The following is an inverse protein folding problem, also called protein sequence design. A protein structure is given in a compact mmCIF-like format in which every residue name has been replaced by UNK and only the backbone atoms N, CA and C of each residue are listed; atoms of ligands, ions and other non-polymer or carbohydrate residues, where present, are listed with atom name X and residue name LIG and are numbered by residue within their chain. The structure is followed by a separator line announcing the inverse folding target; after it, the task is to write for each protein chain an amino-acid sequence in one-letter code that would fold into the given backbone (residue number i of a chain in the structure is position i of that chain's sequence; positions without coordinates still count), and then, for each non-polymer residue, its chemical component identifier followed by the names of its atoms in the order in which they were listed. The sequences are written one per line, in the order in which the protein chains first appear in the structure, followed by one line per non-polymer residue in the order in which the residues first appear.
data_IF_338960896430
#
_entry.id   IF_338960896430
#
_cell.length_a   1.000
_cell.length_b   1.000
_cell.length_c   1.000
_cell.angle_alpha   90.00
_cell.angle_beta   90.00
_cell.angle_gamma   90.00
#
_symmetry.space_group_name_H-M   'P 1'
#
loop_
_entity.id
_entity.type
_entity.pdbx_description
1 polymer ?
#
# COMPACT_ATOMS: atom_id res chain seq x y z
N UNK A 1 -29.44 0.39 -2.68
CA UNK A 1 -28.69 1.35 -1.91
C UNK A 1 -28.10 0.83 -1.01
N UNK A 2 -26.27 0.35 -1.10
CA UNK A 2 -25.76 0.69 -0.43
C UNK A 2 -25.52 1.33 0.84
N UNK A 3 -25.31 1.41 2.29
CA UNK A 3 -25.41 2.34 3.09
C UNK A 3 -24.09 2.55 3.14
N UNK A 4 -23.99 4.50 3.08
CA UNK A 4 -22.56 4.80 3.19
C UNK A 4 -21.62 4.14 4.16
N UNK A 5 -20.36 4.45 4.28
CA UNK A 5 -19.48 4.04 5.29
C UNK A 5 -19.35 5.64 5.63
N UNK A 6 -19.45 5.71 7.41
CA UNK A 6 -19.51 7.04 8.08
C UNK A 6 -17.83 7.85 7.61
N UNK A 7 -16.73 7.33 6.39
CA UNK A 7 -15.90 7.98 6.73
C UNK A 7 -15.99 8.15 5.18
N UNK A 8 -16.47 9.64 4.79
CA UNK A 8 -16.73 10.28 3.19
C UNK A 8 -15.37 10.15 2.55
N UNK A 9 -15.50 9.02 1.84
CA UNK A 9 -14.43 9.25 -0.14
C UNK A 9 -15.62 8.90 -0.60
N UNK A 10 -16.70 9.86 -1.41
CA UNK A 10 -17.32 9.46 -2.59
C UNK A 10 -15.73 9.55 -3.71
N UNK A 11 -16.01 8.40 -4.74
CA UNK A 11 -15.42 7.77 -5.41
C UNK A 11 -15.78 8.41 -6.62
N UNK A 12 -15.55 8.90 -8.08
CA UNK A 12 -16.06 8.65 -9.49
C UNK A 12 -14.48 9.22 -9.76
N UNK A 13 -13.78 7.88 -10.28
CA UNK A 13 -12.94 7.67 -11.53
C UNK A 13 -12.24 6.28 -11.25
N UNK A 14 -12.92 5.41 -12.18
CA UNK A 14 -12.25 4.04 -12.09
C UNK A 14 -12.21 3.38 -10.25
N UNK A 15 -13.49 2.43 -10.36
CA UNK A 15 -13.91 1.44 -9.58
C UNK A 15 -12.25 0.68 -8.65
N UNK A 16 -12.16 1.37 -7.53
CA UNK A 16 -11.51 0.82 -6.56
C UNK A 16 -9.70 1.08 -6.48
N UNK A 17 -9.54 1.56 -7.72
CA UNK A 17 -8.10 2.04 -7.78
C UNK A 17 -7.60 3.48 -7.21
N UNK A 18 -6.36 2.78 -6.24
CA UNK A 18 -6.38 3.56 -4.84
C UNK A 18 -6.79 3.47 -3.72
N UNK A 19 -7.64 2.11 -3.31
CA UNK A 19 -8.47 2.36 -2.15
C UNK A 19 -8.09 0.60 -1.51
N UNK A 20 -7.51 0.65 -0.41
CA UNK A 20 -7.66 -0.35 0.40
C UNK A 20 -8.72 -0.47 1.70
N UNK A 21 -9.01 -1.91 1.99
CA UNK A 21 -10.13 -2.34 2.85
C UNK A 21 -9.34 -2.67 4.21
N UNK A 22 -9.20 -2.18 5.28
CA UNK A 22 -8.41 -2.73 6.38
C UNK A 22 -9.15 -3.81 7.15
N UNK A 23 -8.89 -5.03 6.90
CA UNK A 23 -9.42 -6.08 7.76
C UNK A 23 -8.67 -6.68 8.52
N UNK A 24 -8.84 -7.72 9.39
CA UNK A 24 -7.91 -8.72 10.59
C UNK A 24 -7.77 -10.06 9.87
N UNK A 25 -6.70 -10.16 9.63
CA UNK A 25 -6.61 -11.60 9.66
C UNK A 25 -6.33 -12.65 10.52
N UNK A 26 -6.73 -14.19 10.57
CA UNK A 26 -6.62 -15.11 11.45
C UNK A 26 -5.59 -14.69 12.55
N UNK A 27 -4.95 -14.66 12.47
CA UNK A 27 -4.64 -14.32 13.79
C UNK A 27 -4.81 -12.76 14.53
N UNK A 28 -6.23 -11.97 13.85
CA UNK A 28 -6.16 -11.31 14.35
C UNK A 28 -5.43 -9.50 13.96
N UNK A 29 -4.49 -10.01 12.92
CA UNK A 29 -3.25 -8.78 12.79
C UNK A 29 -4.25 -7.55 11.18
N UNK A 30 -4.22 -6.48 11.80
CA UNK A 30 -4.72 -5.53 10.78
C UNK A 30 -3.95 -5.87 9.72
N UNK A 31 -4.36 -5.86 8.62
CA UNK A 31 -4.43 -6.15 6.67
C UNK A 31 -4.72 -5.17 6.00
N UNK A 32 -4.29 -4.58 4.71
CA UNK A 32 -4.43 -3.66 4.00
C UNK A 32 -4.73 -4.43 2.66
N UNK A 33 -5.79 -4.83 2.09
CA UNK A 33 -6.54 -4.87 0.47
C UNK A 33 -7.12 -4.21 -0.05
N UNK A 34 -6.75 -4.53 -1.39
CA UNK A 34 -7.52 -3.29 -2.59
C UNK A 34 -8.20 -4.38 -3.27
N UNK A 35 -8.77 -3.94 -4.59
CA UNK A 35 -10.14 -4.40 -5.03
C UNK A 35 -9.35 -5.93 -5.81
N UNK A 36 -7.80 -5.60 -6.08
CA UNK A 36 -7.53 -6.68 -7.06
C UNK A 36 -6.22 -7.79 -6.12
N UNK A 37 -6.78 -7.36 -4.62
CA UNK A 37 -6.12 -8.29 -3.67
C UNK A 37 -4.84 -8.11 -3.79
N UNK A 38 -4.36 -7.15 -3.94
CA UNK A 38 -3.05 -6.15 -3.66
C UNK A 38 -2.32 -7.09 -5.22
N UNK A 39 -2.67 -7.58 -6.20
CA UNK A 39 -2.21 -8.36 -7.51
C UNK A 39 -1.33 -6.67 -8.11
N UNK A 40 0.01 -7.28 -8.53
CA UNK A 40 0.37 -6.58 -8.86
C UNK A 40 0.54 -5.26 -8.63
N UNK A 41 0.38 -4.95 -6.69
CA UNK A 41 0.50 -3.87 -5.98
C UNK A 41 2.35 -2.99 -6.02
N UNK A 42 3.11 -3.89 -6.84
CA UNK A 42 4.74 -3.35 -6.35
C UNK A 42 5.30 -3.63 -8.25
N UNK A 43 4.36 -3.96 -8.57
CA UNK A 43 5.02 -4.00 -10.23
C UNK A 43 5.62 -3.00 -10.64
N UNK A 44 6.59 -3.06 -11.52
CA UNK A 44 7.59 -1.86 -11.47
C UNK A 44 8.40 -0.66 -10.62
N UNK A 45 7.51 -0.97 -9.04
CA UNK A 45 7.91 0.20 -8.06
C UNK A 45 9.43 0.19 -8.04
N UNK A 46 10.21 -0.89 -7.65
CA UNK A 46 11.93 -0.94 -7.67
C UNK A 46 12.56 0.02 -8.69
N UNK A 47 11.99 -0.74 -10.14
CA UNK A 47 12.60 0.26 -10.84
C UNK A 47 11.80 1.82 -10.91
N UNK A 48 11.31 1.98 -10.54
CA UNK A 48 10.62 3.40 -10.10
C UNK A 48 11.42 4.42 -9.09
N UNK A 49 11.53 3.22 -8.03
CA UNK A 49 12.41 3.98 -7.05
C UNK A 49 13.95 4.49 -7.26
N UNK A 50 14.20 3.42 -8.03
CA UNK A 50 15.58 3.63 -8.91
C UNK A 50 16.10 4.65 -9.44
N UNK A 51 15.04 4.98 -10.09
CA UNK A 51 14.88 6.27 -11.37
C UNK A 51 14.62 7.71 -10.58
N UNK A 52 14.09 7.32 -9.33
CA UNK A 52 14.20 8.31 -8.29
C UNK A 52 15.01 8.90 -7.39
N UNK A 53 15.97 7.89 -7.36
CA UNK A 53 17.26 7.71 -6.36
C UNK A 53 16.81 7.44 -4.95
N UNK A 54 15.28 6.89 -4.51
CA UNK A 54 14.87 6.38 -3.65
C UNK A 54 15.59 4.89 -3.18
N UNK A 55 16.18 4.75 -1.89
CA UNK A 55 16.54 3.66 -0.98
C UNK A 55 15.01 3.00 -0.05
N UNK A 56 14.90 2.20 -0.45
CA UNK A 56 14.03 1.25 0.29
C UNK A 56 14.74 0.59 1.89
N UNK A 57 14.38 0.65 3.21
CA UNK A 57 15.08 -0.48 4.11
C UNK A 57 14.99 -1.97 3.48
N UNK A 58 16.17 -2.59 3.99
CA UNK A 58 16.45 -4.09 3.76
C UNK A 58 15.12 -4.47 4.18
N UNK A 59 14.17 -4.30 5.17
CA UNK A 59 12.93 -5.18 5.23
C UNK A 59 11.99 -4.48 4.21
N UNK A 60 11.81 -2.87 3.86
CA UNK A 60 10.94 -2.90 3.12
C UNK A 60 11.51 -3.12 1.37
N UNK A 61 12.65 -3.37 1.20
CA UNK A 61 13.15 -3.81 0.20
C UNK A 61 12.42 -5.55 -0.10
N UNK A 62 12.35 -6.25 0.70
CA UNK A 62 11.99 -7.50 0.93
C UNK A 62 10.67 -8.13 0.85
N UNK A 63 9.60 -7.00 1.56
CA UNK A 63 8.20 -6.82 1.47
C UNK A 63 8.16 -6.40 -0.26
N UNK A 64 8.66 -5.43 -0.91
CA UNK A 64 8.33 -5.31 -2.07
C UNK A 64 8.85 -6.53 -3.47
N UNK A 65 9.89 -6.94 -2.97
CA UNK A 65 10.39 -7.89 -3.49
C UNK A 65 9.77 -9.63 -3.59
N UNK A 66 9.08 -9.69 -2.59
CA UNK A 66 8.82 -11.16 -2.19
C UNK A 66 7.61 -11.49 -1.84
N UNK A 67 6.62 -10.26 -2.49
CA UNK A 67 4.86 -10.48 -1.97
C UNK A 67 4.09 -10.74 -3.47
N UNK A 68 4.25 -12.12 -3.06
CA UNK A 68 2.98 -12.34 -4.29
C UNK A 68 1.74 -11.94 -3.77
N UNK A 69 1.02 -10.97 -4.46
CA UNK A 69 -0.46 -10.85 -4.32
C UNK A 69 -1.07 -11.48 -2.89
N UNK A 70 -1.47 -10.16 -1.70
CA UNK A 70 -2.37 -10.86 -0.91
C UNK A 70 -2.59 -9.78 0.37
N UNK A 71 -2.90 -9.92 1.33
CA UNK A 71 -2.78 -9.04 2.55
C UNK A 71 -1.65 -8.60 2.84
N UNK A 72 -1.44 -6.96 2.88
CA UNK A 72 -0.70 -6.54 3.43
C UNK A 72 -0.64 -6.38 5.08
N UNK A 73 0.58 -6.32 5.99
CA UNK A 73 0.36 -5.76 7.04
C UNK A 73 0.06 -4.11 6.71
N UNK A 74 -0.60 -3.29 7.88
CA UNK A 74 -0.69 -2.25 7.57
C UNK A 74 0.57 -1.27 8.30
N UNK A 75 0.93 -1.93 8.96
CA UNK A 75 2.34 -1.30 9.49
C UNK A 75 3.73 -1.38 8.52
N UNK A 76 3.37 -2.58 7.63
CA UNK A 76 4.66 -1.93 6.35
C UNK A 76 4.07 -1.54 5.42
N UNK A 77 2.90 -1.13 5.02
CA UNK A 77 2.20 0.10 4.34
C UNK A 77 2.66 1.30 4.90
N UNK A 78 2.85 1.33 6.03
CA UNK A 78 2.70 3.03 6.48
C UNK A 78 4.42 3.02 6.74
N UNK A 79 5.30 2.35 7.05
CA UNK A 79 6.42 2.27 6.77
C UNK A 79 6.83 2.71 5.22
N UNK A 80 6.63 1.57 4.42
CA UNK A 80 6.60 2.23 3.10
C UNK A 80 6.56 3.20 2.79
N UNK A 81 5.11 3.81 2.89
CA UNK A 81 4.79 4.85 2.85
C UNK A 81 5.54 6.38 3.16
N UNK A 82 6.19 6.20 4.73
CA UNK A 82 7.32 6.59 4.83
C UNK A 82 8.09 7.13 4.44
N UNK A 83 8.94 5.73 4.08
CA UNK A 83 9.74 5.50 3.01
C UNK A 83 10.19 6.49 1.66
N UNK A 84 8.83 6.30 1.06
CA UNK A 84 8.75 6.75 -0.35
C UNK A 84 8.34 8.07 -0.17
N UNK A 85 7.72 8.87 0.86
CA UNK A 85 7.83 10.35 0.92
C UNK A 85 9.26 10.84 0.97
N UNK A 86 9.99 10.37 1.32
CA UNK A 86 11.67 10.91 1.78
C UNK A 86 11.29 11.30 3.29
N UNK A 87 12.75 11.67 3.92
CA UNK A 87 13.14 12.93 4.78
C UNK A 87 11.93 13.88 4.05
N UNK A 88 10.97 14.61 5.09
CA UNK A 88 10.61 16.07 4.53
C UNK A 88 12.10 16.82 4.31
N UNK A 89 12.36 17.68 3.54
CA UNK A 89 13.15 18.43 3.38
C UNK A 89 12.26 19.48 3.23
N UNK A 90 12.28 20.81 4.46
CA UNK A 90 12.29 22.00 4.99
C UNK A 90 12.65 22.39 3.31
N UNK A 91 11.96 23.20 2.61
CA UNK A 91 12.27 24.28 1.84
C UNK A 91 11.63 25.63 2.37
#
# INVERSE_FOLDING_TARGET
MNPASPIGLASPAGIEQGRFRIVRDSAGREVAVNGAANRGLFLNLATQLEKKGIRLSVEMSRVVAEQPAGPLRIDDLRQLLRELRGPRGVQ
#
